data_IF_946363376519
#
_entry.id   IF_946363376519
#
_cell.length_a   1.000
_cell.length_b   1.000
_cell.length_c   1.000
_cell.angle_alpha   90.00
_cell.angle_beta   90.00
_cell.angle_gamma   90.00
#
_symmetry.space_group_name_H-M   'P 1'
#
loop_
_entity.id
_entity.type
_entity.pdbx_description
1 polymer ?
#
# COMPACT_ATOMS: atom_id res chain seq x y z
N UNK A 1 20.58 7.04 -5.48
CA UNK A 1 21.64 6.22 -5.20
C UNK A 1 22.91 6.72 -4.23
N UNK A 2 24.02 7.15 -4.74
CA UNK A 2 25.37 7.63 -3.62
C UNK A 2 25.10 8.67 -3.19
N UNK A 3 24.34 9.73 -4.10
CA UNK A 3 24.49 11.40 -3.29
C UNK A 3 23.77 11.68 -2.43
N UNK A 4 22.50 10.84 -2.63
CA UNK A 4 21.36 10.73 -1.06
C UNK A 4 22.28 10.70 0.03
N UNK A 5 22.67 8.91 -0.08
CA UNK A 5 23.68 8.61 0.96
C UNK A 5 24.51 9.50 2.07
N UNK A 6 25.21 10.08 0.99
CA UNK A 6 26.15 10.71 1.46
C UNK A 6 25.70 12.34 2.03
N UNK A 7 24.34 12.90 1.89
CA UNK A 7 24.11 14.13 2.56
C UNK A 7 22.84 13.53 3.46
N UNK A 8 22.18 12.22 4.21
CA UNK A 8 20.95 12.53 4.61
C UNK A 8 21.33 11.15 5.54
N UNK A 9 22.65 10.33 5.18
CA UNK A 9 23.42 9.10 6.13
C UNK A 9 21.93 7.91 6.23
N UNK A 10 22.20 7.61 7.21
CA UNK A 10 21.05 6.72 6.96
C UNK A 10 19.60 6.84 7.03
N UNK A 11 19.47 7.85 6.87
CA UNK A 11 17.96 8.12 6.36
C UNK A 11 18.13 7.95 4.74
N UNK A 12 19.38 8.00 4.22
CA UNK A 12 19.25 7.63 2.49
C UNK A 12 19.07 6.14 2.34
N UNK A 13 19.57 5.66 3.19
CA UNK A 13 18.97 3.90 2.49
C UNK A 13 17.78 3.37 2.58
N UNK A 14 16.77 4.12 2.32
CA UNK A 14 15.71 3.45 2.31
C UNK A 14 14.55 3.84 0.96
N UNK A 15 15.12 4.91 -0.03
CA UNK A 15 14.60 5.19 -0.99
C UNK A 15 14.77 6.85 -0.91
N UNK A 16 15.17 7.77 -0.24
CA UNK A 16 15.75 9.30 -0.29
C UNK A 16 15.71 9.59 -2.14
N UNK A 17 14.73 9.89 -2.56
CA UNK A 17 15.05 10.50 -3.95
C UNK A 17 15.29 12.59 -4.07
N UNK A 18 16.83 12.27 -3.59
CA UNK A 18 17.47 13.45 -3.95
C UNK A 18 17.64 14.25 -5.45
N UNK A 19 16.75 15.29 -5.70
CA UNK A 19 17.21 15.67 -6.84
C UNK A 19 18.49 16.82 -6.56
N UNK A 20 18.98 17.42 -7.47
CA UNK A 20 19.87 18.33 -7.66
C UNK A 20 20.01 18.97 -8.92
N UNK A 21 19.99 19.99 -9.44
CA UNK A 21 19.78 20.86 -10.08
C UNK A 21 20.94 21.09 -10.47
N UNK A 22 22.20 20.88 -11.31
CA UNK A 22 23.11 21.51 -11.59
C UNK A 22 23.24 23.12 -12.36
N UNK A 23 22.53 24.16 -11.75
CA UNK A 23 23.26 25.39 -12.34
C UNK A 23 24.05 26.24 -11.39
N UNK A 24 25.46 25.56 -11.60
CA UNK A 24 26.73 26.46 -11.19
C UNK A 24 27.83 26.05 -12.35
N UNK A 25 28.28 27.22 -13.27
CA UNK A 25 29.27 26.72 -14.10
C UNK A 25 30.40 27.41 -13.04
N UNK A 26 31.27 26.58 -12.18
CA UNK A 26 32.63 26.68 -12.06
C UNK A 26 33.75 25.34 -12.07
N UNK A 27 34.58 25.87 -12.71
CA UNK A 27 35.98 25.19 -12.26
C UNK A 27 36.14 23.63 -12.75
N UNK A 28 36.92 23.27 -13.59
CA UNK A 28 37.79 22.49 -13.90
C UNK A 28 38.01 20.78 -12.67
N UNK A 29 37.59 19.88 -13.18
CA UNK A 29 38.14 18.88 -12.24
C UNK A 29 37.66 17.46 -12.70
N UNK A 30 38.24 16.49 -13.60
CA UNK A 30 37.62 15.44 -13.97
C UNK A 30 37.55 14.56 -13.27
N UNK A 31 36.49 13.97 -13.25
CA UNK A 31 35.91 12.79 -12.36
C UNK A 31 35.29 12.02 -13.50
N UNK A 32 35.55 10.66 -13.02
CA UNK A 32 35.09 9.67 -13.90
C UNK A 32 33.40 9.74 -13.87
N UNK A 33 32.77 9.86 -15.35
CA UNK A 33 31.64 9.61 -15.46
C UNK A 33 31.29 8.13 -14.48
N UNK A 34 31.20 8.56 -13.74
CA UNK A 34 29.91 7.01 -12.93
C UNK A 34 28.35 6.75 -14.23
N UNK A 35 29.04 5.64 -14.43
CA UNK A 35 27.70 5.04 -15.33
C UNK A 35 26.08 4.91 -14.37
N UNK A 36 25.43 6.52 -14.36
CA UNK A 36 24.36 6.36 -13.87
C UNK A 36 23.38 5.90 -14.77
N UNK A 37 22.70 4.70 -14.68
CA UNK A 37 22.01 4.43 -16.01
C UNK A 37 21.35 5.36 -16.50
N UNK A 38 20.97 5.48 -17.65
CA UNK A 38 20.31 6.16 -18.61
C UNK A 38 19.64 5.42 -18.85
N UNK A 39 18.74 4.92 -18.04
CA UNK A 39 17.58 4.16 -18.05
C UNK A 39 15.97 5.05 -18.32
N UNK A 40 15.88 5.60 -19.61
CA UNK A 40 14.97 6.66 -20.05
C UNK A 40 13.59 5.76 -20.23
N UNK A 41 12.71 5.40 -19.06
CA UNK A 41 11.55 4.95 -19.09
C UNK A 41 10.85 5.39 -20.46
N UNK A 42 10.20 4.58 -21.23
CA UNK A 42 9.49 4.86 -22.63
C UNK A 42 7.63 4.66 -22.00
N UNK A 43 7.26 5.69 -22.38
CA UNK A 43 5.85 6.14 -22.13
C UNK A 43 4.42 5.41 -22.15
N UNK A 44 4.93 4.29 -23.01
CA UNK A 44 3.92 2.89 -23.63
C UNK A 44 3.43 2.46 -22.94
N UNK A 45 3.79 2.61 -21.22
CA UNK A 45 3.22 1.56 -20.24
C UNK A 45 1.90 1.62 -19.88
N UNK A 46 1.05 0.38 -20.44
CA UNK A 46 -0.49 0.19 -19.87
C UNK A 46 -0.91 0.52 -18.23
N UNK A 47 -1.52 1.40 -18.63
CA UNK A 47 -2.34 1.27 -17.19
C UNK A 47 -3.02 -0.31 -17.01
N UNK A 48 -2.67 0.00 -15.22
CA UNK A 48 -3.41 -1.17 -14.71
C UNK A 48 -4.69 -1.53 -14.87
N UNK A 49 -5.60 -2.19 -15.64
CA UNK A 49 -6.82 -2.38 -15.61
C UNK A 49 -7.19 -3.66 -14.85
N UNK A 50 -8.91 -3.78 -14.84
CA UNK A 50 -9.44 -4.95 -14.20
C UNK A 50 -9.89 -5.77 -15.49
N UNK A 51 -9.68 -5.47 -16.62
CA UNK A 51 -9.54 -6.38 -17.38
C UNK A 51 -8.96 -7.89 -17.60
N UNK A 52 -8.21 -7.71 -16.98
CA UNK A 52 -7.01 -9.18 -16.79
C UNK A 52 -7.70 -9.67 -15.84
N UNK A 53 -8.84 -9.22 -14.97
CA UNK A 53 -9.69 -10.12 -13.82
C UNK A 53 -10.14 -10.84 -14.47
N UNK A 54 -10.28 -12.17 -14.28
CA UNK A 54 -11.15 -13.00 -15.03
C UNK A 54 -12.94 -12.98 -14.19
N UNK A 55 -12.85 -13.23 -12.95
CA UNK A 55 -14.43 -12.46 -12.21
C UNK A 55 -15.33 -11.21 -12.42
N UNK A 56 -14.30 -10.12 -12.88
CA UNK A 56 -14.56 -8.65 -12.91
C UNK A 56 -15.02 -9.07 -14.21
N UNK A 57 -14.04 -9.31 -15.23
CA UNK A 57 -14.39 -9.33 -16.70
C UNK A 57 -15.81 -9.71 -17.03
N UNK A 58 -16.07 -11.59 -16.45
CA UNK A 58 -17.36 -11.99 -16.30
C UNK A 58 -18.35 -11.41 -15.77
N UNK A 59 -18.21 -10.34 -15.07
CA UNK A 59 -19.12 -9.03 -14.48
C UNK A 59 -19.90 -8.35 -15.17
N UNK A 60 -18.25 -7.27 -15.93
CA UNK A 60 -18.46 -6.28 -16.64
C UNK A 60 -19.12 -6.18 -18.46
N UNK A 61 -18.84 -7.86 -18.57
CA UNK A 61 -19.47 -8.26 -19.64
C UNK A 61 -20.97 -8.44 -20.07
N UNK A 62 -21.38 -8.24 -18.66
CA UNK A 62 -23.08 -8.55 -18.34
C UNK A 62 -23.99 -7.34 -18.66
N UNK A 63 -24.63 -7.24 -19.35
CA UNK A 63 -25.73 -6.14 -19.76
C UNK A 63 -26.35 -4.60 -19.08
N UNK A 64 -25.94 -4.91 -17.63
CA UNK A 64 -26.38 -4.05 -16.45
C UNK A 64 -26.19 -4.97 -15.22
N UNK A 65 -26.28 -4.06 -14.04
CA UNK A 65 -26.00 -4.03 -12.98
C UNK A 65 -26.42 -4.96 -12.37
N UNK A 66 -28.24 -5.99 -13.04
CA UNK A 66 -28.84 -6.87 -12.18
C UNK A 66 -28.33 -8.10 -12.48
N UNK A 67 -27.97 -8.13 -13.95
CA UNK A 67 -27.84 -9.14 -14.75
C UNK A 67 -26.20 -9.30 -14.13
N UNK A 68 -25.60 -8.53 -13.93
CA UNK A 68 -24.01 -8.77 -13.29
C UNK A 68 -24.24 -9.03 -11.77
N UNK A 69 -25.18 -8.97 -11.15
CA UNK A 69 -25.62 -9.50 -9.42
C UNK A 69 -26.17 -10.78 -9.87
N UNK A 70 -26.67 -11.36 -10.74
CA UNK A 70 -27.17 -12.58 -10.85
C UNK A 70 -26.24 -13.28 -11.29
N UNK A 71 -25.58 -13.34 -12.13
CA UNK A 71 -24.11 -13.62 -12.73
C UNK A 71 -23.45 -13.85 -11.15
N UNK A 72 -22.75 -12.71 -10.69
CA UNK A 72 -22.63 -13.32 -9.18
C UNK A 72 -22.90 -14.19 -8.78
N UNK A 73 -24.22 -14.34 -8.74
CA UNK A 73 -24.57 -15.43 -7.35
C UNK A 73 -24.56 -17.02 -8.13
N UNK A 74 -24.53 -16.88 -9.34
CA UNK A 74 -24.45 -18.11 -10.27
C UNK A 74 -23.14 -18.49 -10.17
N UNK A 75 -21.86 -17.89 -10.27
CA UNK A 75 -20.50 -18.14 -9.86
C UNK A 75 -20.35 -18.50 -9.10
N UNK A 76 -20.63 -18.19 -8.10
CA UNK A 76 -20.91 -18.25 -6.31
C UNK A 76 -21.42 -19.74 -6.01
N UNK A 77 -22.17 -20.27 -6.65
CA UNK A 77 -22.92 -21.62 -6.43
C UNK A 77 -22.13 -22.75 -7.45
N UNK A 78 -21.02 -22.04 -8.01
CA UNK A 78 -20.04 -23.51 -8.48
C UNK A 78 -18.22 -22.97 -8.32
N UNK A 79 -18.14 -21.67 -7.93
CA UNK A 79 -16.47 -21.21 -7.40
C UNK A 79 -16.77 -21.33 -5.50
N UNK A 80 -17.59 -21.98 -4.97
CA UNK A 80 -17.79 -21.22 -3.52
C UNK A 80 -16.48 -20.88 -2.90
N UNK A 81 -15.58 -21.70 -2.96
CA UNK A 81 -14.02 -21.82 -2.42
C UNK A 81 -12.68 -21.31 -2.91
N UNK A 82 -13.26 -20.47 -4.07
CA UNK A 82 -12.52 -19.22 -4.94
C UNK A 82 -12.61 -18.04 -4.50
N UNK A 83 -11.52 -17.80 -3.61
CA UNK A 83 -11.35 -16.09 -3.04
C UNK A 83 -11.01 -15.69 -3.99
N UNK A 84 -10.83 -15.86 -4.93
CA UNK A 84 -10.98 -14.53 -6.19
C UNK A 84 -11.91 -14.12 -6.84
N UNK A 85 -13.07 -14.73 -7.26
CA UNK A 85 -14.52 -14.73 -7.20
C UNK A 85 -14.84 -13.31 -5.96
N UNK A 86 -14.57 -13.55 -4.76
CA UNK A 86 -15.33 -12.62 -3.79
C UNK A 86 -14.10 -11.31 -3.97
N UNK A 87 -13.15 -11.55 -3.90
CA UNK A 87 -12.09 -10.27 -4.33
C UNK A 87 -12.18 -9.50 -5.46
N UNK A 88 -12.68 -10.32 -6.62
CA UNK A 88 -12.64 -9.41 -7.77
C UNK A 88 -14.47 -8.72 -7.88
N UNK A 89 -15.24 -9.75 -7.23
CA UNK A 89 -16.82 -8.95 -7.46
C UNK A 89 -16.41 -7.81 -6.41
N UNK A 90 -16.12 -8.19 -5.24
CA UNK A 90 -16.33 -7.16 -4.41
C UNK A 90 -15.55 -5.71 -5.00
N UNK A 91 -14.62 -5.76 -5.65
CA UNK A 91 -14.03 -4.75 -6.64
C UNK A 91 -14.76 -4.14 -7.80
N UNK A 92 -15.26 -4.80 -8.54
CA UNK A 92 -16.33 -4.92 -9.52
C UNK A 92 -17.74 -4.14 -8.47
N UNK A 93 -18.21 -4.71 -7.45
CA UNK A 93 -19.59 -3.72 -6.83
C UNK A 93 -18.88 -2.28 -6.53
N UNK A 94 -17.76 -2.43 -5.43
CA UNK A 94 -17.18 -0.86 -5.37
C UNK A 94 -17.10 0.79 -6.16
N UNK A 95 -16.32 -0.03 -7.67
CA UNK A 95 -16.05 0.89 -8.57
C UNK A 95 -17.75 1.43 -9.03
N UNK A 96 -18.60 0.34 -8.83
CA UNK A 96 -19.93 1.46 -9.60
C UNK A 96 -20.88 1.09 -8.31
N UNK A 97 -20.61 1.96 -7.38
CA UNK A 97 -20.90 2.46 -5.95
C UNK A 97 -22.25 1.44 -5.36
N UNK A 98 -21.42 -0.02 -5.70
CA UNK A 98 -22.27 -0.65 -4.78
C UNK A 98 -22.29 -1.05 -3.51
N UNK A 99 -21.96 -0.76 -2.38
CA UNK A 99 -21.26 -0.50 -1.50
C UNK A 99 -21.72 -2.00 -0.62
N UNK A 100 -23.43 -2.20 -0.58
CA UNK A 100 -23.92 -3.53 0.20
C UNK A 100 -23.36 -4.66 -0.58
N UNK A 101 -23.51 -4.81 -1.99
CA UNK A 101 -23.07 -6.03 -2.79
C UNK A 101 -21.52 -6.19 -2.29
N UNK A 102 -20.57 -5.00 -2.29
CA UNK A 102 -19.00 -5.09 -2.28
C UNK A 102 -18.84 -5.80 -1.06
N UNK A 103 -19.19 -4.91 0.06
CA UNK A 103 -19.60 -5.37 1.43
C UNK A 103 -20.03 -6.94 2.11
N UNK A 104 -21.03 -7.42 0.93
CA UNK A 104 -21.47 -8.83 1.02
C UNK A 104 -20.20 -9.52 0.43
N UNK A 105 -19.27 -9.25 -0.66
CA UNK A 105 -18.37 -10.15 -1.11
C UNK A 105 -17.60 -10.54 -0.51
N UNK A 106 -16.87 -9.11 0.48
CA UNK A 106 -15.97 -8.89 1.24
C UNK A 106 -16.37 -9.58 2.78
N UNK A 107 -17.60 -9.29 3.52
CA UNK A 107 -17.79 -10.51 4.33
C UNK A 107 -18.00 -12.03 4.11
N UNK A 108 -18.37 -12.23 2.90
CA UNK A 108 -18.39 -13.63 2.40
C UNK A 108 -17.19 -14.43 2.37
N UNK A 109 -15.66 -13.40 2.67
CA UNK A 109 -14.31 -13.95 2.26
C UNK A 109 -14.16 -14.31 4.09
N UNK A 110 -14.45 -12.96 4.97
CA UNK A 110 -14.30 -13.78 6.43
C UNK A 110 -15.43 -14.56 7.10
N UNK A 111 -16.15 -14.91 6.63
CA UNK A 111 -17.19 -16.25 6.60
C UNK A 111 -16.70 -17.40 6.31
N UNK A 112 -16.00 -17.47 5.21
CA UNK A 112 -15.51 -18.63 4.19
C UNK A 112 -14.03 -19.39 4.08
N UNK A 113 -13.10 -18.26 4.61
CA UNK A 113 -11.56 -18.81 4.44
C UNK A 113 -11.07 -18.56 6.17
N UNK A 114 -10.41 -19.42 6.44
CA UNK A 114 -9.43 -19.02 7.69
C UNK A 114 -8.12 -18.83 7.27
N UNK A 115 -7.45 -18.85 5.71
CA UNK A 115 -6.54 -18.61 5.03
C UNK A 115 -5.42 -16.68 5.65
N UNK A 116 -4.95 -17.00 6.36
CA UNK A 116 -4.25 -15.37 6.76
C UNK A 116 -3.98 -14.86 5.31
N UNK A 117 -3.44 -15.43 4.43
CA UNK A 117 -3.30 -14.46 3.06
C UNK A 117 -4.96 -13.63 2.57
N UNK A 118 -5.50 -14.41 2.53
CA UNK A 118 -6.58 -14.08 1.56
C UNK A 118 -7.36 -13.48 2.48
N UNK A 119 -7.76 -13.66 3.94
CA UNK A 119 -7.85 -12.44 4.89
C UNK A 119 -7.35 -11.43 4.50
N UNK A 120 -6.61 -11.10 4.53
CA UNK A 120 -5.38 -10.11 4.67
C UNK A 120 -5.64 -8.87 3.08
N UNK A 121 -5.86 -9.84 1.93
CA UNK A 121 -6.05 -9.46 0.97
C UNK A 121 -7.53 -8.54 0.77
N UNK A 122 -8.67 -9.34 1.51
CA UNK A 122 -9.95 -8.84 1.73
C UNK A 122 -9.88 -7.68 2.55
N UNK A 123 -9.02 -7.52 3.90
CA UNK A 123 -8.19 -6.28 4.87
C UNK A 123 -8.21 -4.97 4.08
N UNK A 124 -6.99 -5.29 3.20
CA UNK A 124 -6.40 -4.38 2.37
C UNK A 124 -7.80 -3.38 1.40
N UNK A 125 -8.53 -3.89 0.98
CA UNK A 125 -9.61 -3.68 0.16
C UNK A 125 -10.54 -3.08 0.99
N UNK A 126 -11.33 -3.45 2.54
CA UNK A 126 -11.78 -2.92 3.13
C UNK A 126 -11.08 -1.40 3.40
N UNK A 127 -9.83 -1.47 4.00
CA UNK A 127 -9.53 0.08 3.80
C UNK A 127 -9.64 0.41 2.99
N UNK A 128 -9.07 0.30 1.64
CA UNK A 128 -9.06 0.91 0.35
C UNK A 128 -10.89 1.69 0.31
N UNK A 129 -11.58 1.05 0.59
CA UNK A 129 -13.22 1.53 0.61
C UNK A 129 -13.10 2.99 1.07
N UNK A 130 -14.42 3.47 0.11
CA UNK A 130 -14.58 4.90 0.41
C UNK A 130 -15.84 5.37 0.67
N UNK A 131 -16.30 4.86 1.83
CA UNK A 131 -17.97 4.70 2.19
C UNK A 131 -17.91 5.24 3.38
N UNK A 132 -19.21 5.96 3.92
CA UNK A 132 -19.56 6.16 4.93
C UNK A 132 -20.79 5.51 5.64
N UNK A 133 -21.33 4.55 5.00
CA UNK A 133 -22.51 3.83 4.89
C UNK A 133 -22.32 3.32 6.50
N UNK A 134 -24.24 2.85 6.76
CA UNK A 134 -24.00 1.87 8.22
C UNK A 134 -23.61 0.76 7.54
N UNK A 135 -23.62 0.25 6.58
CA UNK A 135 -22.90 -1.44 6.28
C UNK A 135 -21.51 -1.31 6.06
N UNK A 136 -20.94 0.02 5.73
CA UNK A 136 -19.32 -0.13 5.93
C UNK A 136 -18.62 0.14 6.77
N UNK A 137 -19.65 0.78 8.18
CA UNK A 137 -19.17 0.44 9.76
C UNK A 137 -19.30 -0.63 10.52
N UNK A 138 -20.61 -1.63 9.98
CA UNK A 138 -20.30 -2.72 10.43
C UNK A 138 -19.09 -3.93 9.89
N UNK A 139 -18.63 -3.30 8.86
CA UNK A 139 -17.72 -4.28 7.94
C UNK A 139 -16.19 -4.01 8.26
N UNK A 140 -16.55 -2.34 9.21
CA UNK A 140 -15.53 -2.57 9.97
C UNK A 140 -15.09 -3.41 11.33
N UNK A 141 -16.19 -3.20 11.81
CA UNK A 141 -16.30 -4.19 13.01
C UNK A 141 -15.91 -5.49 13.25
N UNK A 142 -16.26 -5.95 12.06
CA UNK A 142 -16.03 -7.59 11.14
C UNK A 142 -14.80 -7.57 11.08
N UNK A 143 -13.95 -6.79 10.41
CA UNK A 143 -13.10 -6.51 10.13
C UNK A 143 -11.93 -6.59 11.10
N UNK A 144 -12.49 -5.80 12.53
CA UNK A 144 -11.50 -5.92 13.84
C UNK A 144 -11.96 -7.42 14.17
N UNK A 145 -12.67 -7.94 14.40
CA UNK A 145 -12.90 -9.38 14.62
C UNK A 145 -12.06 -10.43 14.32
N UNK A 146 -11.81 -9.92 12.63
CA UNK A 146 -10.83 -10.94 12.06
C UNK A 146 -9.59 -10.74 12.12
N UNK A 147 -8.83 -9.55 12.34
CA UNK A 147 -7.67 -8.95 12.50
C UNK A 147 -7.30 -9.69 14.11
N UNK A 148 -7.90 -9.59 14.92
CA UNK A 148 -7.73 -10.17 16.44
C UNK A 148 -7.95 -11.51 16.73
N UNK A 149 -8.61 -12.28 15.73
CA UNK A 149 -8.03 -13.68 15.60
C UNK A 149 -6.82 -14.20 14.63
N UNK A 150 -6.43 -13.31 14.05
CA UNK A 150 -5.26 -13.83 13.72
C UNK A 150 -3.96 -13.58 14.88
N UNK A 151 -2.93 -13.79 14.20
CA UNK A 151 -1.61 -14.40 14.77
C UNK A 151 -1.01 -12.70 15.04
N UNK A 152 -0.33 -12.16 16.44
CA UNK A 152 -0.25 -11.29 16.49
C UNK A 152 0.97 -10.28 15.64
N UNK A 153 1.34 -9.68 14.88
CA UNK A 153 2.42 -9.44 13.53
C UNK A 153 2.23 -7.94 13.55
N UNK A 154 3.15 -7.10 12.95
CA UNK A 154 3.26 -5.32 12.60
C UNK A 154 1.86 -5.20 11.50
N UNK A 155 1.77 -6.60 10.43
CA UNK A 155 0.91 -5.70 10.04
C UNK A 155 -0.69 -6.14 10.41
N UNK A 156 -0.58 -6.97 11.38
CA UNK A 156 -1.76 -7.43 12.00
C UNK A 156 -2.21 -5.59 12.59
N UNK A 157 -1.40 -5.30 13.86
CA UNK A 157 -1.80 -4.21 14.71
C UNK A 157 -1.64 -2.89 13.43
N UNK A 158 -0.83 -2.72 12.29
CA UNK A 158 -1.15 -1.45 11.30
C UNK A 158 -2.25 -1.81 10.28
N UNK A 159 -2.91 -2.41 10.27
CA UNK A 159 -4.09 -2.60 9.31
C UNK A 159 -5.59 -2.39 10.62
N UNK A 160 -5.12 -2.99 11.83
CA UNK A 160 -6.08 -2.48 13.23
C UNK A 160 -5.88 -0.74 13.21
N UNK A 161 -4.91 -0.51 12.85
CA UNK A 161 -4.61 1.28 12.72
C UNK A 161 -5.60 1.61 12.04
N UNK A 162 -5.57 1.15 10.51
CA UNK A 162 -6.19 1.62 10.03
C UNK A 162 -7.54 1.58 9.82
N UNK A 163 -8.20 0.65 10.17
CA UNK A 163 -9.23 0.31 10.88
C UNK A 163 -10.07 1.28 11.48
N UNK A 164 -9.21 1.27 12.96
CA UNK A 164 -9.72 2.24 13.82
C UNK A 164 -9.52 3.73 13.45
N UNK A 165 -9.18 4.46 12.40
CA UNK A 165 -8.58 5.50 11.63
C UNK A 165 -9.97 5.70 11.07
N UNK A 166 -10.07 4.81 10.25
CA UNK A 166 -11.74 4.90 9.13
C UNK A 166 -12.88 5.14 10.13
N UNK A 167 -12.85 4.56 11.54
CA UNK A 167 -14.43 4.55 12.30
C UNK A 167 -13.92 6.28 13.35
N UNK A 168 -13.09 7.17 12.97
CA UNK A 168 -12.60 7.88 13.53
C UNK A 168 -11.86 7.94 15.04
N UNK A 169 -11.59 6.92 15.58
CA UNK A 169 -11.41 6.20 16.73
C UNK A 169 -10.29 6.42 17.09
N UNK A 170 -9.50 7.45 17.29
CA UNK A 170 -8.03 7.97 17.33
C UNK A 170 -6.93 7.45 18.48
N UNK A 171 -7.58 7.60 19.46
CA UNK A 171 -6.75 6.66 20.43
C UNK A 171 -6.53 5.42 20.61
N UNK A 172 -7.85 4.68 20.15
CA UNK A 172 -7.20 3.37 19.71
C UNK A 172 -6.46 3.17 18.13
N UNK A 173 -6.21 3.65 17.59
CA UNK A 173 -5.60 3.53 16.27
C UNK A 173 -4.27 4.03 16.86
N UNK A 174 -4.19 5.11 17.66
CA UNK A 174 -2.82 5.05 18.08
C UNK A 174 -2.45 3.91 19.41
N UNK A 175 -3.03 3.66 19.47
CA UNK A 175 -2.46 2.24 20.63
C UNK A 175 -2.19 1.51 19.52
N UNK A 176 -2.99 1.01 18.75
CA UNK A 176 -2.48 -0.25 17.47
C UNK A 176 -1.33 0.03 16.97
N UNK A 177 -1.34 1.29 16.80
CA UNK A 177 0.34 1.74 16.34
C UNK A 177 1.55 1.69 17.63
N UNK A 178 1.29 1.71 18.85
CA UNK A 178 2.61 1.39 19.66
C UNK A 178 2.01 -0.34 20.01
N UNK A 179 1.43 -0.67 19.61
CA UNK A 179 1.56 -2.23 19.60
C UNK A 179 2.43 -2.87 18.32
N UNK A 180 2.27 -2.05 17.00
CA UNK A 180 3.14 -2.20 16.15
C UNK A 180 4.32 -2.05 16.30
N UNK A 181 4.72 -0.85 16.96
CA UNK A 181 6.17 -0.27 17.67
C UNK A 181 6.65 -1.95 18.29
N UNK A 182 6.00 -1.93 19.20
CA UNK A 182 6.59 -2.89 20.01
C UNK A 182 7.03 -4.15 19.52
N UNK A 183 6.37 -4.73 18.46
CA UNK A 183 6.77 -5.63 17.69
C UNK A 183 7.97 -5.37 16.73
N UNK A 184 8.20 -4.04 16.42
CA UNK A 184 8.87 -3.73 15.46
C UNK A 184 10.06 -4.11 16.03
N UNK A 185 10.70 -4.07 17.76
CA UNK A 185 12.15 -3.96 17.81
C UNK A 185 12.25 -5.65 17.42
N UNK A 186 11.80 -6.63 17.28
CA UNK A 186 12.73 -7.56 16.31
C UNK A 186 12.65 -8.14 15.56
N UNK A 187 12.56 -6.69 14.64
CA UNK A 187 12.71 -6.86 13.04
C UNK A 187 13.72 -6.50 12.74
N UNK A 188 14.34 -7.12 11.62
CA UNK A 188 15.88 -6.55 10.87
C UNK A 188 15.67 -4.94 10.05
N UNK A 189 14.15 -5.08 9.88
CA UNK A 189 13.96 -3.79 9.26
C UNK A 189 13.31 -3.13 10.20
N UNK A 190 14.24 -2.66 11.94
CA UNK A 190 13.86 -1.77 12.48
C UNK A 190 13.35 -0.10 12.16
N UNK A 191 14.40 0.40 11.60
CA UNK A 191 14.69 1.73 11.10
C UNK A 191 13.52 2.09 10.32
N UNK A 192 13.33 1.40 9.39
CA UNK A 192 12.48 1.87 8.45
C UNK A 192 10.84 1.78 8.64
N UNK A 193 10.35 0.05 9.35
CA UNK A 193 9.46 0.28 9.94
C UNK A 193 8.72 1.02 11.19
N UNK A 194 10.38 1.65 12.59
CA UNK A 194 9.53 2.85 13.43
C UNK A 194 9.65 4.15 12.71
N UNK A 195 10.34 4.23 11.72
CA UNK A 195 10.04 5.78 10.67
C UNK A 195 8.75 5.62 10.55
N UNK A 196 8.23 4.87 9.50
CA UNK A 196 6.86 4.38 8.96
C UNK A 196 5.64 4.98 10.08
N UNK A 197 6.02 4.10 11.22
CA UNK A 197 4.60 3.74 12.34
C UNK A 197 5.07 5.24 13.46
N UNK A 198 6.60 5.68 13.61
CA UNK A 198 6.19 7.14 13.65
C UNK A 198 5.98 8.26 13.19
N UNK A 199 5.62 7.97 11.69
CA UNK A 199 4.85 9.40 11.00
C UNK A 199 3.68 9.30 11.11
N UNK A 200 2.84 7.69 11.74
CA UNK A 200 1.35 7.63 11.37
C UNK A 200 1.13 7.99 12.95
N UNK A 201 1.79 8.30 13.66
CA UNK A 201 1.67 8.35 14.87
C UNK A 201 1.66 10.25 15.29
N UNK A 202 2.71 10.87 14.09
CA UNK A 202 2.43 11.82 14.54
C UNK A 202 1.18 12.52 13.71
N UNK A 203 0.67 12.18 12.48
CA UNK A 203 -0.01 12.54 11.88
C UNK A 203 -1.50 11.89 12.16
N UNK A 204 -1.72 11.30 13.11
CA UNK A 204 -2.65 10.91 13.69
C UNK A 204 -2.70 11.43 15.18
N UNK A 205 -1.78 11.80 15.67
CA UNK A 205 -2.00 13.12 16.79
C UNK A 205 -2.18 14.05 16.77
N UNK A 206 -1.29 14.43 15.15
CA UNK A 206 -1.70 15.98 14.57
C UNK A 206 -3.21 16.50 14.24
N UNK A 207 -4.06 15.59 14.12
CA UNK A 207 -5.39 15.17 13.19
C UNK A 207 -6.01 15.48 14.58
N UNK A 208 -6.13 14.60 15.67
CA UNK A 208 -6.65 14.43 16.98
C UNK A 208 -6.65 15.47 17.53
N UNK A 209 -7.25 16.50 18.18
CA UNK A 209 -7.32 17.00 19.09
C UNK A 209 -7.08 16.95 20.55
N UNK A 210 -7.48 15.92 20.79
CA UNK A 210 -7.83 14.91 22.01
C UNK A 210 -6.24 14.62 22.67
N UNK A 211 -5.53 13.83 21.17
CA UNK A 211 -4.37 13.36 21.44
C UNK A 211 -3.59 14.79 21.32
N UNK A 212 -3.51 15.80 20.94
CA UNK A 212 -2.59 16.80 20.83
C UNK A 212 -2.64 17.22 21.98
N UNK A 213 -3.83 17.38 22.82
CA UNK A 213 -3.92 17.84 24.07
C UNK A 213 -3.73 17.31 25.33
N UNK A 214 -3.34 15.68 24.80
CA UNK A 214 -3.27 14.36 26.14
C UNK A 214 -1.39 14.48 26.64
N UNK A 215 -1.61 14.83 28.21
CA UNK A 215 -0.28 14.57 28.55
C UNK A 215 0.41 13.29 28.49
N UNK A 216 0.30 12.34 28.46
CA UNK A 216 0.73 10.90 28.23
C UNK A 216 1.53 10.99 26.52
N UNK A 217 1.06 11.83 26.00
CA UNK A 217 1.56 11.60 24.50
C UNK A 217 2.86 12.46 24.50
N UNK A 218 4.38 11.84 24.09
CA UNK A 218 5.48 12.32 23.82
C UNK A 218 5.78 13.72 23.17
N UNK A 219 5.58 14.69 23.28
CA UNK A 219 6.12 15.99 22.88
C UNK A 219 6.66 16.09 21.41
N UNK A 220 7.81 15.16 21.46
CA UNK A 220 8.01 14.67 19.92
C UNK A 220 6.89 14.20 18.70
N UNK A 221 6.16 13.83 19.33
CA UNK A 221 4.95 13.44 18.30
C UNK A 221 4.16 14.42 18.13
N UNK A 222 4.04 15.44 18.59
CA UNK A 222 3.00 16.69 18.61
C UNK A 222 3.21 17.12 17.27
N UNK A 223 5.03 16.92 17.00
CA UNK A 223 5.16 18.00 15.92
C UNK A 223 5.10 16.92 14.46
N UNK A 224 4.31 17.28 13.47
CA UNK A 224 3.78 16.63 12.36
C UNK A 224 5.35 16.42 11.84
N UNK A 225 5.56 15.47 10.66
CA UNK A 225 6.22 15.55 9.83
C UNK A 225 5.99 15.87 8.50
N UNK A 226 7.09 16.73 8.10
CA UNK A 226 6.06 17.26 6.32
C UNK A 226 6.79 16.79 5.15
N UNK A 227 5.98 16.56 4.70
CA UNK A 227 6.63 15.42 3.23
C UNK A 227 5.60 16.73 2.27
N UNK A 228 6.10 16.84 0.94
CA UNK A 228 5.58 16.71 -0.27
C UNK A 228 4.59 15.74 -0.76
N UNK A 229 5.06 14.48 -0.23
CA UNK A 229 4.39 13.92 -1.13
C UNK A 229 4.88 12.45 -0.16
N UNK A 230 4.11 11.67 0.18
CA UNK A 230 3.92 10.21 0.91
C UNK A 230 3.40 9.04 -0.14
N UNK A 231 4.45 8.09 -0.08
CA UNK A 231 3.41 6.86 -1.18
C UNK A 231 3.38 5.70 0.11
N UNK A 232 2.73 4.84 0.21
CA UNK A 232 2.95 3.35 1.12
C UNK A 232 2.37 2.82 0.36
N UNK A 233 3.36 1.43 0.01
CA UNK A 233 2.68 0.45 -0.27
C UNK A 233 2.37 -0.61 0.16
N UNK A 234 1.37 -1.48 0.78
CA UNK A 234 1.28 -2.77 1.70
C UNK A 234 0.94 -3.74 0.65
N UNK A 235 1.29 -4.89 0.91
CA UNK A 235 0.72 -6.52 0.15
C UNK A 235 0.29 -7.53 0.80
N UNK A 236 -0.26 -8.29 0.60
CA UNK A 236 -1.03 -9.00 0.94
C UNK A 236 0.34 -10.16 1.45
N UNK A 237 0.99 -11.05 0.58
CA UNK A 237 1.64 -12.42 0.45
C UNK A 237 3.14 -11.55 0.58
N UNK A 238 3.77 -12.48 1.59
CA UNK A 238 5.36 -12.00 1.69
C UNK A 238 6.18 -12.96 0.79
N UNK A 239 5.45 -14.10 -0.16
CA UNK A 239 5.91 -14.87 -0.72
C UNK A 239 6.14 -13.91 -2.33
N UNK A 240 5.15 -13.52 -2.15
CA UNK A 240 4.64 -12.77 -4.13
C UNK A 240 6.42 -12.01 -4.43
N UNK A 241 6.80 -12.40 -5.51
CA UNK A 241 7.49 -11.33 -6.04
C UNK A 241 7.45 -10.46 -7.07
N UNK A 242 7.43 -9.37 -6.93
CA UNK A 242 7.29 -8.10 -7.59
C UNK A 242 8.49 -6.89 -7.68
N UNK A 243 7.92 -5.69 -8.50
CA UNK A 243 8.81 -4.38 -8.68
C UNK A 243 7.56 -3.31 -8.58
N UNK A 244 8.35 -2.55 -7.85
CA UNK A 244 7.94 -1.44 -7.22
C UNK A 244 8.54 0.04 -8.09
N UNK A 245 7.74 0.92 -8.99
CA UNK A 245 8.75 1.25 -9.62
C UNK A 245 8.30 3.00 -9.68
N UNK A 246 9.24 4.00 -9.51
CA UNK A 246 8.80 5.15 -9.66
C UNK A 246 9.66 5.90 -10.91
N UNK A 247 8.73 6.63 -11.52
CA UNK A 247 9.42 7.67 -12.92
C UNK A 247 9.11 9.04 -12.27
N UNK A 248 10.10 9.36 -12.43
CA UNK A 248 10.48 10.70 -12.20
C UNK A 248 9.72 11.89 -13.31
N UNK A 249 9.89 13.11 -13.16
CA UNK A 249 9.14 13.78 -14.60
C UNK A 249 10.44 14.24 -15.35
N UNK A 250 11.40 13.72 -15.10
CA UNK A 250 12.74 14.01 -16.44
C UNK A 250 12.94 12.20 -17.24
N UNK A 251 12.11 11.05 -16.75
CA UNK A 251 11.74 10.17 -17.26
C UNK A 251 13.08 9.18 -16.35
N UNK A 252 13.31 9.07 -15.28
CA UNK A 252 14.32 8.55 -14.50
C UNK A 252 13.67 7.95 -13.66
N UNK A 253 13.93 6.14 -13.63
CA UNK A 253 13.34 5.24 -13.37
C UNK A 253 13.92 5.23 -11.85
N UNK A 254 13.44 4.43 -10.82
CA UNK A 254 13.82 4.13 -9.85
C UNK A 254 13.03 2.95 -9.23
N UNK A 255 13.62 1.65 -8.84
CA UNK A 255 12.85 0.42 -8.83
C UNK A 255 13.28 0.00 -7.26
N UNK A 256 12.18 -0.71 -6.54
CA UNK A 256 12.43 -1.37 -5.45
C UNK A 256 11.73 -2.98 -5.65
N UNK A 257 12.83 -3.75 -5.50
CA UNK A 257 12.43 -5.05 -6.09
C UNK A 257 12.05 -5.69 -5.09
N UNK A 258 11.23 -6.90 -4.92
CA UNK A 258 10.96 -7.73 -3.67
C UNK A 258 10.90 -8.74 -4.08
N UNK A 259 11.85 -9.85 -3.55
CA UNK A 259 12.72 -10.78 -3.93
C UNK A 259 12.40 -11.85 -2.89
N UNK A 260 11.88 -12.95 -2.77
CA UNK A 260 12.37 -13.85 -2.31
C UNK A 260 13.64 -14.63 -2.68
N UNK A 261 14.47 -14.53 -3.42
CA UNK A 261 15.86 -14.91 -3.87
C UNK A 261 17.05 -14.55 -3.54
N UNK A 262 16.61 -13.12 -3.49
CA UNK A 262 17.83 -12.14 -3.04
C UNK A 262 17.88 -11.67 -1.74
N UNK A 263 17.25 -11.34 -1.25
CA UNK A 263 17.54 -11.06 0.39
C UNK A 263 17.18 -12.08 1.43
N UNK A 264 17.78 -12.88 1.83
CA UNK A 264 17.38 -14.15 2.97
C UNK A 264 17.06 -13.80 4.27
N UNK A 265 17.12 -12.65 5.10
CA UNK A 265 16.82 -12.32 5.98
C UNK A 265 15.54 -10.83 6.02
N UNK A 266 15.69 -9.90 5.27
CA UNK A 266 14.41 -9.20 4.86
C UNK A 266 13.29 -10.19 4.55
N UNK A 267 13.37 -10.85 3.76
CA UNK A 267 11.78 -11.56 3.34
C UNK A 267 11.63 -12.74 4.60
N UNK A 268 12.57 -12.85 5.36
CA UNK A 268 12.76 -14.00 6.48
C UNK A 268 12.04 -13.32 7.42
N UNK A 269 12.06 -12.08 7.73
CA UNK A 269 12.21 -11.02 8.86
C UNK A 269 10.07 -10.78 8.60
N UNK A 270 9.84 -10.19 7.05
CA UNK A 270 8.54 -10.46 6.75
C UNK A 270 7.51 -11.67 6.87
N UNK A 271 8.04 -12.75 6.97
CA UNK A 271 7.43 -14.04 7.02
C UNK A 271 7.12 -14.25 8.53
N UNK A 272 8.13 -13.90 9.31
CA UNK A 272 7.96 -14.23 10.72
C UNK A 272 7.14 -13.12 11.68
N UNK A 273 7.74 -11.75 11.53
CA UNK A 273 7.24 -10.41 12.62
C UNK A 273 6.28 -9.68 11.45
N UNK A 274 6.00 -9.89 9.94
CA UNK A 274 5.18 -8.85 9.07
C UNK A 274 5.62 -7.53 8.69
N UNK A 275 5.00 -7.19 8.30
CA UNK A 275 5.50 -5.42 7.97
C UNK A 275 6.22 -5.57 6.27
N UNK A 276 4.78 -5.97 5.69
CA UNK A 276 4.35 -6.09 4.19
C UNK A 276 4.30 -4.94 3.61
N UNK A 277 4.94 -3.59 4.22
CA UNK A 277 4.83 -2.32 3.24
C UNK A 277 6.32 -1.77 3.04
N UNK A 278 6.04 -0.70 2.29
CA UNK A 278 7.05 -0.27 1.72
C UNK A 278 6.84 1.19 1.80
N UNK A 279 7.39 2.26 2.10
CA UNK A 279 7.12 3.92 2.07
C UNK A 279 8.36 4.39 1.22
N UNK A 280 7.85 5.76 0.02
CA UNK A 280 8.69 6.52 -0.64
C UNK A 280 8.39 7.89 0.02
N UNK A 281 9.27 8.80 0.11
CA UNK A 281 9.45 9.75 0.67
C UNK A 281 9.23 10.91 -0.08
N UNK A 282 9.11 12.06 -0.54
CA UNK A 282 9.44 13.36 -1.30
C UNK A 282 9.44 14.18 -0.42
N UNK A 283 10.59 15.45 -0.93
CA UNK A 283 10.27 16.30 0.33
C UNK A 283 11.18 17.28 -0.07
N UNK A 284 11.61 17.86 -1.62
CA UNK A 284 11.79 18.98 -1.98
C UNK A 284 10.57 19.89 -2.89
N UNK A 285 10.27 20.77 -2.75
CA UNK A 285 9.54 21.40 -3.84
C UNK A 285 9.93 21.74 -5.58
N UNK A 286 11.10 21.17 -5.61
CA UNK A 286 11.69 21.09 -6.98
C UNK A 286 11.47 19.68 -7.50
N UNK A 287 10.08 18.81 -7.07
CA UNK A 287 9.87 17.55 -7.76
C UNK A 287 9.00 18.01 -8.62
N UNK A 288 8.64 19.11 -8.97
CA UNK A 288 7.49 19.75 -10.09
C UNK A 288 7.24 18.77 -11.37
N UNK A 289 6.04 18.39 -11.45
CA UNK A 289 5.92 17.74 -12.59
C UNK A 289 4.94 16.41 -12.62
N UNK A 290 4.98 15.40 -13.42
CA UNK A 290 4.54 13.97 -13.74
C UNK A 290 4.84 13.22 -12.69
N UNK A 291 4.84 12.13 -11.55
CA UNK A 291 5.48 11.09 -11.88
C UNK A 291 4.41 9.87 -11.96
N UNK A 292 5.10 8.66 -12.34
CA UNK A 292 4.26 7.73 -12.71
C UNK A 292 4.70 6.50 -11.89
N UNK A 293 3.77 5.28 -10.96
CA UNK A 293 4.16 4.80 -10.17
C UNK A 293 4.04 3.22 -10.76
N UNK A 294 4.40 2.11 -11.09
CA UNK A 294 4.40 1.22 -12.03
C UNK A 294 4.90 -0.22 -11.16
N UNK A 295 4.20 -1.07 -11.53
CA UNK A 295 4.60 -2.36 -11.14
C UNK A 295 4.91 -3.77 -11.93
N UNK A 296 5.52 -4.63 -11.44
CA UNK A 296 4.98 -5.83 -12.06
C UNK A 296 5.53 -6.80 -11.04
N UNK A 297 4.65 -7.94 -11.43
CA UNK A 297 4.45 -9.02 -10.73
C UNK A 297 5.49 -10.02 -11.84
N UNK A 298 6.21 -10.60 -10.59
CA UNK A 298 7.55 -11.69 -11.04
C UNK A 298 6.89 -13.03 -10.47
N UNK A 299 6.09 -13.06 -10.15
CA UNK A 299 5.40 -15.03 -9.72
C UNK A 299 5.53 -15.00 -7.81
N UNK A 300 6.12 -16.94 -8.26
CA UNK A 300 6.37 -16.95 -6.80
C UNK A 300 5.03 -17.08 -5.45
N UNK A 301 4.23 -16.99 -6.42
CA UNK A 301 2.78 -17.78 -5.70
C UNK A 301 2.93 -19.18 -5.78
N UNK A 302 2.09 -19.21 -4.13
CA UNK A 302 1.87 -20.77 -4.35
C UNK A 302 0.98 -21.16 -5.39
N UNK A 303 1.62 -21.87 -5.97
CA UNK A 303 0.78 -22.78 -7.25
C UNK A 303 -0.70 -23.55 -6.82
N UNK A 304 -0.75 -23.78 -5.29
CA UNK A 304 -1.50 -24.90 -5.19
C UNK A 304 -2.58 -24.18 -4.53
N UNK A 305 -3.13 -22.79 -4.28
CA UNK A 305 -3.45 -21.72 -3.55
C UNK A 305 -3.29 -20.62 -4.10
N UNK A 306 -3.57 -20.11 -5.82
CA UNK A 306 -3.31 -18.42 -5.74
C UNK A 306 -4.45 -17.72 -5.47
N UNK A 307 -3.64 -17.40 -4.25
CA UNK A 307 -4.72 -15.97 -3.87
C UNK A 307 -3.43 -14.94 -4.78
N UNK A 308 -4.57 -14.23 -5.41
CA UNK A 308 -3.60 -13.43 -6.54
C UNK A 308 -2.55 -12.11 -5.32
N UNK A 309 -1.29 -11.54 -5.73
CA UNK A 309 -1.26 -10.18 -5.11
C UNK A 309 -2.05 -9.22 -4.78
N UNK A 310 -2.37 -8.45 -3.95
CA UNK A 310 -3.27 -7.48 -4.01
C UNK A 310 -2.16 -6.08 -3.06
N UNK A 311 -2.10 -5.50 -3.82
CA UNK A 311 -0.91 -3.58 -3.52
C UNK A 311 -2.39 -3.17 -2.73
N UNK A 312 -2.48 -2.30 -1.55
CA UNK A 312 -3.28 -1.46 -1.20
C UNK A 312 -1.92 -0.31 -1.52
N UNK A 313 -2.35 0.63 -2.29
CA UNK A 313 -1.18 1.90 -2.60
C UNK A 313 -2.40 3.21 -2.08
N UNK A 314 -1.38 3.53 -1.28
CA UNK A 314 -1.66 5.16 -0.31
C UNK A 314 -0.69 6.04 -1.02
N UNK A 315 -1.56 7.20 -1.78
CA UNK A 315 -1.07 8.37 -1.97
C UNK A 315 -1.34 9.40 -1.05
N UNK A 316 -0.14 10.46 -0.08
CA UNK A 316 -0.51 11.33 0.62
C UNK A 316 -0.15 12.86 0.15
N UNK A 317 -0.53 13.36 -0.48
CA UNK A 317 -0.10 14.81 -0.57
C UNK A 317 -0.35 15.55 0.18
N UNK A 318 0.70 16.65 -0.04
CA UNK A 318 1.20 17.90 1.38
C UNK A 318 0.94 16.97 2.83
N UNK A 319 1.65 15.87 2.85
CA UNK A 319 1.77 14.97 4.36
C UNK A 319 2.11 15.79 5.55
N UNK A 320 1.29 15.69 6.59
CA UNK A 320 1.57 16.71 8.19
C UNK A 320 1.00 18.09 7.88
N UNK A 321 0.42 18.24 6.95
CA UNK A 321 -0.08 19.88 6.62
C UNK A 321 -1.85 19.45 6.75
N UNK A 322 -1.97 20.80 7.14
CA UNK A 322 -4.07 20.92 7.14
C UNK A 322 -4.40 20.79 5.62
N UNK A 323 -3.53 21.01 4.76
CA UNK A 323 -3.97 20.79 2.96
C UNK A 323 -3.60 19.19 3.31
N UNK A 324 -3.50 18.40 3.70
CA UNK A 324 -3.14 17.00 3.47
C UNK A 324 -4.82 16.24 2.96
N UNK A 325 -3.99 15.51 1.34
CA UNK A 325 -5.07 14.76 0.58
C UNK A 325 -4.55 13.33 0.34
N UNK A 326 -5.17 12.42 1.22
CA UNK A 326 -4.90 11.36 1.29
C UNK A 326 -5.79 10.12 0.03
N UNK A 327 -4.85 9.50 -0.76
CA UNK A 327 -6.26 8.48 -1.94
C UNK A 327 -5.36 7.31 -1.43
N UNK A 328 -5.89 6.35 -1.69
CA UNK A 328 -6.22 5.12 -1.29
C UNK A 328 -6.99 3.90 -2.31
N UNK A 329 -6.21 3.31 -2.99
CA UNK A 329 -7.01 2.14 -3.68
C UNK A 329 -5.89 0.76 -3.61
N UNK A 330 -6.86 -0.46 -4.29
CA UNK A 330 -5.99 -1.71 -4.31
C UNK A 330 -6.13 -2.08 -5.87
N UNK A 331 -4.76 -2.30 -6.03
CA UNK A 331 -4.56 -2.98 -7.35
C UNK A 331 -4.72 -5.02 -6.85
N UNK A 332 -4.65 -5.34 -7.63
CA UNK A 332 -4.50 -6.80 -8.16
C UNK A 332 -3.77 -7.59 -8.90
N UNK A 333 -2.94 -8.30 -8.76
CA UNK A 333 -1.88 -8.31 -10.09
C UNK A 333 -1.63 -10.05 -9.86
N UNK A 334 -2.42 -10.61 -11.44
CA UNK A 334 -2.30 -11.91 -12.28
C UNK A 334 -1.54 -12.03 -12.78
N UNK A 335 -0.85 -11.18 -13.75
CA UNK A 335 -0.36 -11.43 -14.93
C UNK A 335 1.63 -11.39 -14.52
N UNK A 336 1.91 -12.52 -14.98
CA UNK A 336 3.21 -12.82 -14.98
C UNK A 336 3.94 -11.87 -15.76
N UNK A 337 5.57 -11.25 -15.08
CA UNK A 337 5.94 -10.22 -15.62
C UNK A 337 5.49 -9.30 -16.57
N UNK A 338 4.73 -8.82 -16.37
CA UNK A 338 3.83 -7.52 -17.07
C UNK A 338 3.88 -6.64 -15.98
N UNK A 339 4.86 -4.87 -16.64
CA UNK A 339 4.39 -4.28 -16.52
C UNK A 339 3.18 -3.40 -16.72
N UNK A 340 2.88 -2.62 -15.28
CA UNK A 340 1.88 -1.69 -15.05
C UNK A 340 1.49 -0.05 -14.53
N UNK A 341 1.24 0.63 -15.21
CA UNK A 341 1.12 1.69 -14.63
C UNK A 341 -0.07 2.18 -13.35
N UNK A 342 0.32 2.00 -12.04
CA UNK A 342 -0.47 2.19 -11.33
C UNK A 342 -1.79 3.27 -10.80
N UNK A 343 -0.50 4.32 -11.42
CA UNK A 343 -1.37 5.70 -11.34
C UNK A 343 0.04 7.02 -11.99
N UNK A 344 -0.81 8.31 -12.33
CA UNK A 344 0.70 9.58 -12.53
C UNK A 344 0.03 9.98 -10.94
N UNK A 345 0.72 10.78 -10.51
CA UNK A 345 0.75 12.07 -9.54
C UNK A 345 1.40 12.98 -10.19
N UNK A 346 0.58 14.54 -9.88
CA UNK A 346 1.38 15.75 -10.85
C UNK A 346 0.88 16.17 -9.23
N UNK A 347 2.65 16.72 -9.12
CA UNK A 347 3.03 17.72 -7.87
C UNK A 347 3.29 18.78 -8.23
#
# INVERSE_FOLDING_TARGET
GLAATNRFGSLGSNGVILITTKNAKAGLGQTQKSNLNKNTFDDNVQDWSTESLLYYNLLSAQENLESAEKEYFKLRQTNTFDANLYLQAAQFFADRQQDRLSINCLSSIFEQFGDPIILKSALLQVVSLKSSSQYYKNLLLISEAVLASLNPSIDRDYLMFQLKEKQENFKEAYNALIDAGTKIEGSIRISDLKKIVTRDKKDIVSTSTVLKSDNEIPAFLKSPTNLKMRVLFQWNNPLADFDISIVNPNKQLFTFEHTTAQESNEFSDEIRVGGSFKEFEFYDNNIIGEWQFLTAYKGNLDPSNPTPLVLLCTFIRDFGSTNQTKEQYTITLNELNKVVKITSVRL
#
